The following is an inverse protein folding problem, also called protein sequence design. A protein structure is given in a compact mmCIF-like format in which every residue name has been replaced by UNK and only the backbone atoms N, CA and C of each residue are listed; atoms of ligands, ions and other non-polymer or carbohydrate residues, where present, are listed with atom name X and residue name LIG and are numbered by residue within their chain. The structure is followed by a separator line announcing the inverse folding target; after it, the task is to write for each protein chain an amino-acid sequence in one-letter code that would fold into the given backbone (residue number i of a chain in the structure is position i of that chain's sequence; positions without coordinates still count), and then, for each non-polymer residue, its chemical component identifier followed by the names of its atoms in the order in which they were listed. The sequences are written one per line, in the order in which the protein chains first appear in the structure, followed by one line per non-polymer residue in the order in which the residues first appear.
data_IF_222323780568
#
_entry.id   IF_222323780568
#
_cell.length_a   1.000
_cell.length_b   1.000
_cell.length_c   1.000
_cell.angle_alpha   90.00
_cell.angle_beta   90.00
_cell.angle_gamma   90.00
#
_symmetry.space_group_name_H-M   'P 1'
#
loop_
_entity.id
_entity.type
_entity.pdbx_description
1 polymer ?
#
# COMPACT_ATOMS: atom_id res chain seq x y z
N UNK A 1 -11.16 15.43 1.52
CA UNK A 1 -9.90 15.64 1.58
C UNK A 1 -9.31 14.66 0.62
N UNK A 2 -8.30 14.74 0.01
CA UNK A 2 -7.67 13.82 -0.93
C UNK A 2 -7.07 12.77 -0.08
N UNK A 3 -7.06 11.42 -0.63
CA UNK A 3 -6.09 10.57 -0.17
C UNK A 3 -5.20 10.63 -0.14
N UNK A 4 -3.81 10.01 0.43
CA UNK A 4 -2.42 10.62 -0.07
C UNK A 4 -2.23 8.87 0.23
N UNK A 5 -1.32 8.49 -1.08
CA UNK A 5 -1.04 7.39 -1.66
C UNK A 5 0.64 7.48 -1.74
N UNK A 6 1.46 6.08 -1.36
CA UNK A 6 2.76 5.91 -1.24
C UNK A 6 3.01 4.81 -2.15
N UNK A 7 3.72 5.18 -3.42
CA UNK A 7 3.83 3.76 -4.42
C UNK A 7 5.47 3.69 -4.40
N UNK A 8 5.79 2.55 -3.81
CA UNK A 8 7.37 2.51 -3.49
C UNK A 8 7.70 1.03 -4.78
N UNK A 9 8.49 1.36 -5.79
CA UNK A 9 8.65 0.39 -6.66
C UNK A 9 10.22 1.05 -7.39
N UNK A 10 11.15 0.04 -7.68
CA UNK A 10 12.48 0.62 -8.04
C UNK A 10 12.28 0.73 -9.99
N UNK A 11 11.12 0.21 -10.37
CA UNK A 11 10.88 0.26 -11.70
C UNK A 11 9.94 2.11 -11.74
N UNK A 12 10.78 2.94 -11.99
CA UNK A 12 10.22 4.23 -12.39
C UNK A 12 9.18 4.34 -13.10
N UNK A 13 9.21 3.42 -14.59
CA UNK A 13 8.02 3.88 -15.42
C UNK A 13 6.91 3.20 -14.98
N UNK A 14 6.62 2.02 -14.01
CA UNK A 14 5.76 1.48 -13.08
C UNK A 14 5.35 2.55 -12.24
N UNK A 15 6.07 3.10 -11.70
CA UNK A 15 5.52 4.35 -10.17
C UNK A 15 5.03 5.57 -11.26
N UNK A 16 5.82 5.80 -12.31
CA UNK A 16 4.60 6.87 -12.97
C UNK A 16 3.56 6.67 -13.33
N UNK A 17 3.21 5.49 -13.68
CA UNK A 17 2.02 5.13 -14.12
C UNK A 17 1.05 4.78 -13.35
N UNK A 18 1.61 4.60 -11.76
CA UNK A 18 0.76 4.74 -11.06
C UNK A 18 0.18 5.55 -10.70
N UNK A 19 1.18 6.49 -10.56
CA UNK A 19 0.89 8.15 -9.78
C UNK A 19 0.05 8.84 -10.59
N UNK A 20 0.15 8.45 -12.33
CA UNK A 20 -0.75 9.40 -13.14
C UNK A 20 -2.16 9.13 -13.06
N UNK A 21 -2.56 7.87 -13.14
CA UNK A 21 -3.77 7.07 -13.10
C UNK A 21 -4.22 7.68 -11.81
N UNK A 22 -3.50 7.98 -10.43
CA UNK A 22 -4.21 7.68 -8.84
C UNK A 22 -4.70 9.70 -9.25
N UNK A 23 -3.62 10.32 -9.62
CA UNK A 23 -3.87 11.47 -9.40
C UNK A 23 -4.70 12.01 -10.41
N UNK A 24 -5.29 11.01 -11.52
CA UNK A 24 -6.48 11.35 -12.19
C UNK A 24 -7.72 11.29 -11.15
N UNK A 25 -8.15 10.74 -10.11
CA UNK A 25 -8.80 10.38 -9.51
C UNK A 25 -8.66 11.29 -7.96
N UNK A 26 -8.06 12.07 -8.13
CA UNK A 26 -7.92 13.02 -7.01
C UNK A 26 -7.19 12.93 -6.00
N UNK A 27 -6.45 11.72 -6.31
CA UNK A 27 -5.61 11.49 -5.12
C UNK A 27 -4.13 11.83 -5.19
N UNK A 28 -3.58 11.88 -3.95
CA UNK A 28 -2.24 12.82 -3.65
C UNK A 28 -1.18 11.41 -3.71
N UNK A 29 -0.21 11.50 -4.33
CA UNK A 29 0.35 9.87 -4.63
C UNK A 29 2.29 10.88 -4.17
N UNK A 30 2.83 10.40 -3.39
CA UNK A 30 4.23 10.30 -3.22
C UNK A 30 4.79 9.38 -3.43
N UNK A 31 5.99 9.28 -4.30
CA UNK A 31 6.66 7.76 -4.50
C UNK A 31 8.03 7.69 -3.67
N UNK A 32 8.53 6.42 -4.02
CA UNK A 32 9.48 5.80 -3.35
C UNK A 32 10.27 4.26 -4.08
N UNK A 33 11.67 4.43 -4.32
CA UNK A 33 12.21 3.82 -4.85
C UNK A 33 12.80 2.65 -4.88
N UNK A 34 13.41 2.72 -3.30
CA UNK A 34 14.14 1.66 -2.49
C UNK A 34 12.91 1.71 -1.54
N UNK A 35 13.41 0.36 -0.30
CA UNK A 35 12.67 -0.01 0.71
C UNK A 35 13.28 1.30 1.90
N UNK A 36 14.33 1.91 1.84
CA UNK A 36 14.91 2.71 2.88
C UNK A 36 14.60 3.72 2.76
N UNK A 37 14.43 4.94 1.42
CA UNK A 37 13.20 5.85 1.50
C UNK A 37 11.84 6.04 1.47
N UNK A 38 11.12 4.58 0.99
CA UNK A 38 9.86 4.00 2.06
C UNK A 38 9.73 4.45 3.55
N UNK A 39 10.62 3.15 4.16
CA UNK A 39 10.66 3.42 5.35
C UNK A 39 10.54 4.58 5.92
N UNK A 40 11.19 5.73 5.81
CA UNK A 40 12.04 7.01 6.24
C UNK A 40 10.62 7.91 5.92
N UNK A 41 9.60 7.81 4.43
CA UNK A 41 8.83 8.62 4.12
C UNK A 41 7.82 8.21 5.21
N UNK A 42 7.65 6.83 4.77
CA UNK A 42 6.00 6.73 5.72
C UNK A 42 6.28 6.41 7.71
N UNK A 43 7.50 7.36 7.86
CA UNK A 43 7.31 7.69 9.48
C UNK A 43 7.37 9.02 9.61
N UNK A 44 7.50 10.05 8.71
CA UNK A 44 7.41 11.05 8.60
C UNK A 44 6.48 11.67 8.18
N UNK A 45 5.34 11.06 6.95
CA UNK A 45 4.11 11.20 6.74
C UNK A 45 2.99 10.36 7.05
N UNK A 46 1.66 10.81 6.81
CA UNK A 46 0.67 9.71 7.35
C UNK A 46 0.07 10.19 5.66
N UNK A 47 0.43 7.94 5.39
CA UNK A 47 -0.63 7.83 3.97
C UNK A 47 -1.87 7.05 4.54
N UNK A 48 -2.91 7.07 3.74
CA UNK A 48 -4.14 6.13 4.01
C UNK A 48 -3.31 4.71 2.92
N UNK A 49 -2.76 4.91 2.32
CA UNK A 49 -2.18 3.34 1.68
C UNK A 49 -1.02 3.30 1.18
N UNK A 50 0.03 2.19 1.68
CA UNK A 50 1.03 2.39 1.00
C UNK A 50 1.01 0.95 0.13
N UNK A 51 1.74 1.46 -1.47
CA UNK A 51 1.58 0.26 -2.78
C UNK A 51 2.88 -0.47 -2.68
N UNK A 52 3.59 -1.15 -2.37
CA UNK A 52 4.91 -2.11 -1.91
C UNK A 52 5.02 -2.90 -2.54
N UNK A 53 6.18 -2.77 -3.91
CA UNK A 53 6.85 -3.56 -4.34
C UNK A 53 7.79 -5.03 -3.14
N UNK A 54 7.82 -5.97 -3.39
CA UNK A 54 8.31 -6.76 -2.32
C UNK A 54 10.15 -7.10 -2.69
N UNK A 55 10.07 -6.54 -4.17
CA UNK A 55 11.57 -7.14 -4.86
C UNK A 55 12.16 -5.64 -4.97
N UNK A 56 12.93 -4.86 -3.83
CA UNK A 56 13.06 -3.70 -3.82
C UNK A 56 14.73 -3.61 -3.59
N UNK A 57 15.67 -2.76 -3.98
CA UNK A 57 16.93 -2.30 -3.71
C UNK A 57 16.94 -2.09 -1.96
N UNK A 58 18.25 -2.17 -1.67
CA UNK A 58 18.45 -2.00 0.02
C UNK A 58 17.88 -2.65 0.83
N UNK A 59 16.41 -2.71 1.13
CA UNK A 59 15.39 -3.56 1.88
C UNK A 59 14.35 -3.85 1.21
N UNK A 60 14.02 -5.22 1.12
CA UNK A 60 12.88 -5.92 0.18
C UNK A 60 11.59 -5.29 0.98
N UNK A 61 10.60 -5.48 0.32
CA UNK A 61 9.43 -5.41 0.80
C UNK A 61 8.96 -5.51 1.67
N UNK A 62 9.05 -6.99 2.30
CA UNK A 62 9.05 -7.64 3.47
C UNK A 62 9.55 -7.34 4.88
N UNK A 63 10.87 -6.80 4.46
CA UNK A 63 11.38 -6.02 5.48
C UNK A 63 10.99 -4.72 5.87
N UNK A 64 10.36 -4.28 4.91
CA UNK A 64 9.61 -2.82 5.10
C UNK A 64 8.73 -3.24 5.99
N UNK A 65 7.95 -3.97 5.58
CA UNK A 65 6.75 -3.92 5.94
C UNK A 65 6.76 -4.22 7.27
N UNK A 66 7.98 -5.34 7.47
CA UNK A 66 8.06 -5.77 9.43
C UNK A 66 8.42 -4.46 9.80
N UNK A 67 9.24 -3.81 9.69
CA UNK A 67 9.98 -2.49 10.31
C UNK A 67 8.36 -1.20 10.41
N UNK A 68 7.53 -1.20 9.70
CA UNK A 68 6.71 -0.48 9.35
C UNK A 68 5.63 -1.20 10.73
N UNK A 69 5.23 -1.77 10.80
CA UNK A 69 4.93 -2.67 11.70
C UNK A 69 4.54 -2.49 13.10
N UNK A 70 5.86 -2.36 13.39
CA UNK A 70 6.35 -1.52 14.73
C UNK A 70 6.19 -0.47 15.42
N UNK A 71 5.63 0.41 14.40
CA UNK A 71 4.76 2.11 14.61
C UNK A 71 3.88 2.42 13.58
N UNK A 72 3.10 1.33 13.03
CA UNK A 72 2.39 2.10 12.18
C UNK A 72 1.55 0.67 11.80
N UNK A 73 0.26 0.91 11.68
CA UNK A 73 -0.63 0.04 11.03
C UNK A 73 -1.60 0.03 9.57
N UNK A 74 -0.30 1.41 9.00
CA UNK A 74 -1.01 2.09 7.64
C UNK A 74 -1.50 0.92 6.65
N UNK A 75 -2.48 0.90 5.96
CA UNK A 75 -2.56 0.07 4.90
C UNK A 75 -1.41 -0.74 3.91
N UNK A 76 -0.72 -1.78 3.82
CA UNK A 76 -0.07 -2.17 3.30
C UNK A 76 -0.64 -3.19 1.85
N UNK A 77 -0.49 -2.81 0.40
CA UNK A 77 -0.48 -3.51 -0.35
C UNK A 77 0.64 -3.80 -1.43
N UNK A 78 1.24 -5.65 -1.13
CA UNK A 78 2.22 -5.89 -2.36
C UNK A 78 2.16 -6.08 -3.21
N UNK A 79 2.86 -5.53 -3.86
CA UNK A 79 3.38 -5.82 -5.07
C UNK A 79 4.21 -6.98 -5.86
N UNK A 80 3.74 -8.26 -6.43
CA UNK A 80 4.14 -9.54 -6.36
C UNK A 80 4.45 -9.76 -7.50
N UNK A 81 4.91 -11.09 -8.11
CA UNK A 81 5.65 -11.48 -8.95
C UNK A 81 4.54 -12.43 -9.15
N UNK A 82 3.94 -12.37 -10.92
CA UNK A 82 2.76 -13.57 -10.85
C UNK A 82 2.38 -14.86 -10.41
N UNK A 83 3.71 -15.81 -10.48
CA UNK A 83 3.84 -17.28 -10.01
C UNK A 83 4.41 -17.03 -8.57
N UNK A 84 4.48 -16.27 -7.56
CA UNK A 84 5.04 -16.42 -6.19
C UNK A 84 3.91 -16.29 -5.37
N UNK A 85 3.83 -17.53 -5.01
CA UNK A 85 2.67 -18.04 -4.07
C UNK A 85 3.26 -17.53 -2.44
N UNK A 86 4.54 -18.14 -2.42
CA UNK A 86 5.15 -17.97 -1.53
C UNK A 86 5.28 -16.37 -0.83
N UNK A 87 5.72 -15.71 -2.04
CA UNK A 87 5.71 -14.10 -1.38
C UNK A 87 4.34 -13.86 -0.62
N UNK A 88 3.01 -14.34 -1.38
CA UNK A 88 2.03 -13.66 -0.36
C UNK A 88 1.53 -14.24 0.88
N UNK A 89 2.22 -15.64 1.05
CA UNK A 89 2.14 -16.28 2.20
C UNK A 89 2.84 -15.38 3.47
N UNK A 90 4.44 -14.82 3.02
CA UNK A 90 5.03 -14.38 3.73
C UNK A 90 4.59 -12.81 3.97
N UNK A 91 3.94 -12.25 2.74
CA UNK A 91 2.96 -11.01 3.13
C UNK A 91 2.30 -11.17 3.97
N UNK A 92 1.45 -12.29 4.59
CA UNK A 92 0.15 -12.15 4.99
C UNK A 92 1.03 -11.83 6.34
N UNK A 93 2.51 -13.29 6.85
CA UNK A 93 2.97 -13.42 7.96
C UNK A 93 3.68 -11.48 8.32
N UNK A 94 4.08 -11.08 7.61
CA UNK A 94 4.59 -9.66 8.16
C UNK A 94 3.57 -8.56 7.89
N UNK A 95 2.47 -8.71 7.90
CA UNK A 95 1.13 -7.95 7.98
C UNK A 95 0.77 -7.12 6.96
N UNK A 96 1.02 -7.76 5.69
CA UNK A 96 0.37 -6.67 4.45
C UNK A 96 -1.10 -7.22 4.66
N UNK A 97 -1.89 -5.96 3.90
CA UNK A 97 -3.41 -6.41 3.82
C UNK A 97 -3.94 -6.94 2.74
N UNK A 98 -3.50 -6.65 1.80
CA UNK A 98 -3.75 -7.45 0.35
C UNK A 98 -2.25 -7.08 -0.95
N UNK A 99 -2.65 -8.06 -1.49
CA UNK A 99 -1.68 -8.39 -2.57
C UNK A 99 -2.24 -7.62 -3.73
N UNK A 100 -1.20 -7.62 -5.28
CA UNK A 100 -1.74 -7.31 -5.80
C UNK A 100 -0.63 -8.04 -7.22
N UNK A 101 -0.59 -9.28 -7.76
CA UNK A 101 0.07 -9.80 -8.76
C UNK A 101 0.68 -9.00 -10.06
N UNK A 102 1.79 -8.85 -10.39
CA UNK A 102 2.36 -8.36 -11.56
C UNK A 102 2.47 -9.44 -12.48
N UNK A 103 2.28 -9.25 -13.77
CA UNK A 103 1.50 -7.80 -14.40
C UNK A 103 0.23 -7.59 -13.94
N UNK A 104 -0.20 -6.25 -13.72
CA UNK A 104 -1.32 -5.87 -13.20
C UNK A 104 -2.17 -4.42 -14.18
N UNK A 105 -3.33 -5.04 -14.00
CA UNK A 105 -4.52 -3.89 -14.78
C UNK A 105 -4.32 -2.62 -13.66
N UNK A 106 -4.09 -1.58 -14.26
CA UNK A 106 -4.40 -0.25 -13.39
C UNK A 106 -6.00 -0.26 -12.00
N UNK A 107 -6.48 -0.49 -13.42
CA UNK A 107 -8.38 -0.76 -13.09
C UNK A 107 -8.62 -1.59 -11.50
N UNK A 108 -7.44 -2.67 -11.38
CA UNK A 108 -7.55 -3.61 -10.48
C UNK A 108 -6.64 -2.84 -8.99
N UNK A 109 -5.67 -2.17 -9.42
CA UNK A 109 -5.02 -1.22 -8.43
C UNK A 109 -5.53 -0.44 -8.01
N UNK A 110 -6.70 0.58 -8.64
CA UNK A 110 -7.66 1.54 -8.13
C UNK A 110 -8.65 0.72 -7.47
N UNK A 111 -8.88 -0.32 -7.77
CA UNK A 111 -10.41 -0.97 -7.09
C UNK A 111 -10.43 -1.40 -5.65
N UNK A 112 -8.54 -1.98 -5.67
CA UNK A 112 -8.12 -2.68 -4.07
C UNK A 112 -7.86 -1.62 -3.27
N UNK A 113 -7.48 -0.63 -3.85
CA UNK A 113 -6.81 0.74 -2.93
C UNK A 113 -8.14 1.36 -2.50
N UNK A 114 -9.19 1.71 -3.38
CA UNK A 114 -10.96 1.95 -2.96
C UNK A 114 -11.27 0.98 -2.48
N UNK A 115 -11.03 0.15 -2.16
CA UNK A 115 -11.76 -1.50 -1.41
C UNK A 115 -10.96 -1.12 -0.07
N UNK A 116 -9.48 -1.28 0.50
CA UNK A 116 -8.93 -1.19 1.88
C UNK A 116 -9.36 0.09 2.41
N UNK A 117 -9.57 1.79 1.75
CA UNK A 117 -9.65 2.85 2.02
C UNK A 117 -11.08 2.71 2.68
N UNK A 118 -11.89 1.96 1.97
CA UNK A 118 -13.37 2.28 2.45
C UNK A 118 -13.28 0.93 3.72
N UNK A 119 -13.17 -0.13 3.86
CA UNK A 119 -12.90 -1.17 4.71
C UNK A 119 -12.34 -0.04 5.90
N UNK A 120 -11.62 0.41 6.10
CA UNK A 120 -10.88 0.94 7.26
C UNK A 120 -11.82 2.42 7.42
N UNK A 121 -12.31 2.70 6.17
CA UNK A 121 -13.47 4.18 6.93
C UNK A 121 -14.59 3.43 7.91
N UNK A 122 -14.78 2.37 6.86
CA UNK A 122 -16.31 2.01 7.87
C UNK A 122 -15.84 1.29 8.88
N UNK A 123 -15.17 1.06 8.74
CA UNK A 123 -14.36 0.41 10.46
C UNK A 123 -14.40 1.54 11.76
N UNK A 124 -14.05 2.78 11.17
CA UNK A 124 -13.94 3.85 12.13
C UNK A 124 -15.44 4.24 12.05
N UNK A 125 -16.49 3.90 10.96
CA UNK A 125 -17.63 4.28 11.18
C UNK A 125 -18.15 3.84 12.30
N UNK A 126 -17.85 1.96 11.74
CA UNK A 126 -18.73 1.30 12.41
C UNK A 126 -18.17 1.23 13.99
N UNK A 127 -17.05 1.49 14.56
CA UNK A 127 -16.87 1.95 15.98
C UNK A 127 -17.91 2.84 16.30
N UNK A 128 -17.95 4.05 15.84
CA UNK A 128 -19.01 5.03 16.24
C UNK A 128 -19.98 4.59 16.02
N UNK A 129 -20.72 4.09 15.14
CA UNK A 129 -21.85 3.52 14.87
C UNK A 129 -22.38 2.28 15.85
N UNK A 130 -21.31 1.83 16.29
CA UNK A 130 -21.68 0.37 17.22
C UNK A 130 -22.02 1.22 18.34
N UNK A 131 -21.32 2.09 18.45
CA UNK A 131 -21.93 3.26 20.07
C UNK A 131 -23.59 3.46 19.95
N UNK A 132 -24.06 3.34 19.14
CA UNK A 132 -24.85 4.03 18.54
C UNK A 132 -26.11 3.19 18.27
N UNK A 133 -25.69 1.78 17.82
CA UNK A 133 -26.94 0.93 17.17
C UNK A 133 -27.00 -0.26 17.86
N UNK A 134 -26.25 -0.25 19.29
CA UNK A 134 -26.10 -0.94 20.44
C UNK A 134 -27.14 -0.20 21.67
#
# INVERSE_FOLDING_TARGET
MAKKILVVDDEKLIVKGIKFSLMQDDMDVDCAYDGEEALNMIRENNYDVVLLDVMLPVLSGFEVCQAVREFSDVPIIMLTAKSDDMDKILGLEYGADDYITKPFNILEVKARIKAIIRRNHKGEVKKEAGSLAV
#
